data_IF_063679636214
#
_entry.id   IF_063679636214
#
_cell.length_a   1.000
_cell.length_b   1.000
_cell.length_c   1.000
_cell.angle_alpha   90.00
_cell.angle_beta   90.00
_cell.angle_gamma   90.00
#
_symmetry.space_group_name_H-M   'P 1'
#
loop_
_entity.id
_entity.type
_entity.pdbx_description
1 polymer ?
#
# COMPACT_ATOMS: atom_id res chain seq x y z
N UNK A 1 10.46 7.85 9.90
CA UNK A 1 9.38 7.87 9.17
C UNK A 1 9.88 8.94 8.02
N UNK A 2 10.30 10.11 7.93
CA UNK A 2 10.71 11.21 6.95
C UNK A 2 12.13 10.43 5.92
N UNK A 3 13.05 9.32 6.97
CA UNK A 3 13.91 8.71 6.38
C UNK A 3 13.23 7.75 5.04
N UNK A 4 12.59 7.53 5.89
CA UNK A 4 11.86 5.69 5.28
C UNK A 4 11.04 6.51 3.81
N UNK A 5 10.81 7.64 3.69
CA UNK A 5 10.18 8.21 2.85
C UNK A 5 11.21 8.79 1.81
N UNK A 6 12.65 9.37 2.50
CA UNK A 6 13.41 9.70 1.36
C UNK A 6 13.85 8.79 0.50
N UNK A 7 14.27 7.39 1.53
CA UNK A 7 15.20 6.31 0.91
C UNK A 7 13.77 5.49 -0.33
N UNK A 8 12.54 5.68 -0.43
CA UNK A 8 11.03 4.99 -0.89
C UNK A 8 11.50 6.00 -2.36
N UNK A 9 11.74 7.60 -1.63
CA UNK A 9 11.65 8.14 -3.28
C UNK A 9 13.19 8.20 -3.52
N UNK A 10 14.51 8.40 -2.90
CA UNK A 10 15.48 8.08 -3.96
C UNK A 10 15.44 6.52 -4.30
N UNK A 11 15.02 5.64 -4.04
CA UNK A 11 14.63 4.55 -4.47
C UNK A 11 14.05 4.31 -6.14
N UNK A 12 13.08 5.17 -6.39
CA UNK A 12 11.87 5.17 -7.33
C UNK A 12 12.38 5.66 -8.39
N UNK A 13 13.31 7.03 -8.01
CA UNK A 13 14.38 7.59 -9.23
C UNK A 13 15.72 6.77 -9.94
N UNK A 14 15.58 5.65 -9.29
CA UNK A 14 16.50 4.75 -10.02
C UNK A 14 16.16 3.63 -10.88
N UNK A 15 13.97 3.68 -10.55
CA UNK A 15 13.55 2.83 -11.09
C UNK A 15 13.17 3.26 -12.70
N UNK A 16 14.29 2.51 -13.80
CA UNK A 16 13.40 3.15 -15.53
C UNK A 16 12.28 2.37 -15.66
N UNK A 17 11.33 2.69 -16.73
CA UNK A 17 10.29 2.66 -17.26
C UNK A 17 10.53 0.82 -17.78
N UNK A 18 11.69 0.89 -18.59
CA UNK A 18 11.66 -0.52 -18.50
C UNK A 18 11.89 -1.81 -17.54
N UNK A 19 12.18 -1.38 -16.77
CA UNK A 19 12.05 -2.43 -15.61
C UNK A 19 11.17 -2.65 -14.83
N UNK A 20 9.99 -1.13 -14.93
CA UNK A 20 8.43 -1.06 -14.36
C UNK A 20 7.64 -1.97 -15.64
N UNK A 21 8.51 -1.84 -16.59
CA UNK A 21 7.32 -2.37 -17.77
C UNK A 21 7.57 -4.08 -17.82
N UNK A 22 8.89 -4.42 -17.81
CA UNK A 22 8.99 -5.47 -17.52
C UNK A 22 8.69 -6.51 -16.12
N UNK A 23 8.75 -5.73 -14.58
CA UNK A 23 7.83 -6.41 -13.61
C UNK A 23 6.38 -6.71 -13.89
N UNK A 24 5.91 -5.26 -14.63
CA UNK A 24 4.64 -5.65 -14.67
C UNK A 24 3.98 -7.29 -15.80
N UNK A 25 5.28 -7.26 -16.88
CA UNK A 25 4.95 -8.26 -17.50
C UNK A 25 5.32 -9.77 -16.73
N UNK A 26 6.01 -9.76 -16.09
CA UNK A 26 6.32 -10.97 -15.11
C UNK A 26 5.15 -11.13 -14.28
N UNK A 27 4.58 -10.26 -13.27
CA UNK A 27 4.24 -10.27 -12.48
C UNK A 27 2.45 -10.77 -12.72
N UNK A 28 1.83 -9.84 -14.11
CA UNK A 28 0.55 -10.35 -14.77
C UNK A 28 1.06 -10.69 -16.08
N UNK A 29 1.29 -12.11 -16.50
CA UNK A 29 1.98 -12.43 -18.23
C UNK A 29 0.47 -12.49 -18.78
N UNK A 30 -0.55 -12.73 -18.02
CA UNK A 30 -2.20 -12.59 -18.63
C UNK A 30 -2.60 -11.21 -19.02
N UNK A 31 -2.56 -10.52 -18.69
CA UNK A 31 -2.78 -8.76 -18.94
C UNK A 31 -2.09 -8.21 -20.15
N UNK A 32 -0.69 -9.18 -21.00
CA UNK A 32 -0.19 -7.60 -21.96
C UNK A 32 -0.79 -7.50 -22.51
N UNK A 33 -1.86 -7.90 -23.17
CA UNK A 33 -2.66 -7.60 -24.25
C UNK A 33 -3.81 -6.07 -24.07
N UNK A 34 -3.55 -5.31 -23.02
CA UNK A 34 -5.16 -5.10 -22.84
C UNK A 34 -4.72 -3.45 -23.15
N UNK A 35 -4.02 -3.08 -24.56
CA UNK A 35 -3.73 -1.98 -24.81
C UNK A 35 -4.77 -0.86 -24.90
N UNK A 36 -6.31 -0.62 -24.11
CA UNK A 36 -7.23 -0.30 -24.50
C UNK A 36 -7.87 -0.23 -22.76
N UNK A 37 -7.24 0.47 -21.63
CA UNK A 37 -7.81 0.89 -20.24
C UNK A 37 -9.02 1.75 -20.36
N UNK A 38 -9.85 1.69 -20.97
CA UNK A 38 -11.08 2.63 -20.97
C UNK A 38 -10.95 3.03 -19.27
N UNK A 39 -11.05 4.25 -18.79
CA UNK A 39 -11.37 4.95 -17.16
C UNK A 39 -12.77 4.66 -17.38
N UNK A 40 -13.21 3.12 -17.32
CA UNK A 40 -14.17 3.14 -17.11
C UNK A 40 -14.57 2.66 -15.87
N UNK A 41 -15.90 3.13 -14.84
CA UNK A 41 -15.88 2.87 -13.14
C UNK A 41 -15.51 1.18 -13.07
N UNK A 42 -14.49 0.90 -12.23
CA UNK A 42 -13.49 -0.53 -12.37
C UNK A 42 -14.48 -1.22 -11.72
N UNK A 43 -15.14 -2.40 -13.04
CA UNK A 43 -16.48 -3.10 -12.56
C UNK A 43 -15.57 -3.81 -11.34
N UNK A 44 -16.15 -4.12 -10.30
CA UNK A 44 -15.56 -4.79 -8.84
C UNK A 44 -15.51 -6.08 -8.91
N UNK A 45 -16.58 -6.62 -9.77
CA UNK A 45 -16.48 -8.19 -10.11
C UNK A 45 -15.49 -8.82 -11.05
N UNK A 46 -14.54 -7.67 -11.88
CA UNK A 46 -13.56 -7.84 -12.47
C UNK A 46 -12.25 -7.84 -11.69
N UNK A 47 -12.01 -6.84 -10.94
CA UNK A 47 -11.01 -6.58 -9.76
C UNK A 47 -10.63 -7.79 -8.65
N UNK A 48 -11.86 -8.47 -8.53
CA UNK A 48 -11.72 -9.33 -7.12
C UNK A 48 -10.89 -10.74 -7.85
N UNK A 49 -11.42 -11.30 -9.03
CA UNK A 49 -10.34 -12.23 -9.70
C UNK A 49 -8.88 -12.39 -9.76
N UNK A 50 -8.62 -10.84 -10.57
CA UNK A 50 -6.97 -10.18 -10.21
C UNK A 50 -6.62 -10.37 -9.12
N UNK A 51 -7.07 -9.94 -8.00
CA UNK A 51 -6.17 -9.74 -6.47
C UNK A 51 -6.05 -10.77 -6.54
N UNK A 52 -7.21 -11.95 -6.34
CA UNK A 52 -6.89 -13.53 -5.77
C UNK A 52 -5.49 -13.77 -6.73
N UNK A 53 -4.96 -13.51 -8.07
CA UNK A 53 -3.84 -14.26 -8.46
C UNK A 53 -2.80 -13.56 -7.49
N UNK A 54 -2.25 -12.63 -7.01
CA UNK A 54 -1.78 -12.08 -6.27
C UNK A 54 -1.06 -12.95 -4.76
N UNK A 55 0.21 -13.58 -5.19
CA UNK A 55 0.59 -14.26 -3.93
C UNK A 55 0.41 -13.56 -2.52
N UNK A 56 -0.77 -14.07 -1.56
CA UNK A 56 -0.60 -13.76 -0.24
C UNK A 56 -2.59 -12.79 -0.19
N UNK A 57 -2.77 -12.94 -1.52
CA UNK A 57 -4.07 -12.60 -1.13
C UNK A 57 -5.66 -13.22 -1.92
N UNK A 58 -5.03 -14.68 -1.84
CA UNK A 58 -6.16 -15.49 -2.32
C UNK A 58 -7.51 -15.46 -1.50
N UNK A 59 -7.74 -15.30 -0.37
CA UNK A 59 -8.74 -14.89 0.40
C UNK A 59 -8.95 -13.55 0.31
N UNK A 60 -8.88 -12.81 -0.67
CA UNK A 60 -9.63 -11.34 -0.35
C UNK A 60 -10.95 -11.47 -0.83
N UNK A 61 -12.19 -10.52 -0.26
CA UNK A 61 -13.31 -10.76 -0.26
C UNK A 61 -13.75 -9.34 -0.99
N UNK A 62 -15.10 -9.73 -1.38
CA UNK A 62 -15.63 -8.15 -1.90
C UNK A 62 -15.58 -7.04 -1.24
N UNK A 63 -15.62 -7.46 0.08
CA UNK A 63 -15.86 -6.04 0.91
C UNK A 63 -14.18 -5.40 1.17
N UNK A 64 -13.42 -6.30 1.22
CA UNK A 64 -12.11 -5.41 1.19
C UNK A 64 -11.87 -4.99 0.10
N UNK A 65 -12.11 -5.40 -1.31
CA UNK A 65 -12.24 -4.68 -2.43
C UNK A 65 -12.96 -3.24 -2.64
N UNK A 66 -13.98 -3.33 -1.72
CA UNK A 66 -15.07 -2.28 -1.68
C UNK A 66 -14.58 -1.24 -0.89
N UNK A 67 -14.10 -1.19 0.09
CA UNK A 67 -12.78 -0.41 1.54
C UNK A 67 -11.93 0.06 0.24
N UNK A 68 -10.95 -0.90 -0.05
CA UNK A 68 -10.21 0.06 -1.22
C UNK A 68 -10.55 0.74 -1.99
N UNK A 69 -11.31 0.39 -2.93
CA UNK A 69 -12.03 1.24 -4.15
C UNK A 69 -12.87 2.10 -3.60
N UNK A 70 -13.32 2.49 -2.39
CA UNK A 70 -14.17 3.63 -1.97
C UNK A 70 -13.04 4.69 -1.21
N UNK A 71 -12.14 3.87 -0.78
CA UNK A 71 -10.72 4.95 -0.33
C UNK A 71 -11.00 6.16 -1.55
N UNK A 72 -10.83 5.29 -2.60
CA UNK A 72 -10.26 6.42 -4.33
C UNK A 72 -11.80 7.26 -4.04
N UNK A 73 -12.73 7.63 -3.83
CA UNK A 73 -14.02 8.27 -3.86
C UNK A 73 -13.66 10.00 -3.94
N UNK A 74 -12.96 10.10 -2.80
CA UNK A 74 -12.06 11.45 -2.46
C UNK A 74 -10.78 11.39 -3.22
N UNK A 75 -10.30 10.70 -3.78
CA UNK A 75 -8.43 10.78 -4.09
C UNK A 75 -7.89 11.01 -5.05
N UNK A 76 -8.95 11.12 -6.06
CA UNK A 76 -8.67 11.54 -7.88
C UNK A 76 -8.06 13.25 -7.33
N UNK A 77 -8.35 13.73 -6.14
CA UNK A 77 -7.57 15.15 -6.17
C UNK A 77 -6.00 14.77 -6.34
N UNK A 78 -5.20 15.24 -7.41
CA UNK A 78 -3.80 15.17 -7.46
C UNK A 78 -3.47 16.25 -6.31
N UNK A 79 -2.78 16.11 -4.96
CA UNK A 79 -2.23 16.89 -4.36
C UNK A 79 -0.49 17.04 -5.16
N UNK A 80 -0.62 18.37 -4.12
CA UNK A 80 1.05 18.78 -4.31
C UNK A 80 1.48 18.44 -3.51
N UNK A 81 2.94 18.40 -3.37
CA UNK A 81 3.99 18.65 -2.20
C UNK A 81 3.37 19.05 -1.28
N UNK A 82 3.05 20.29 -1.12
CA UNK A 82 2.81 21.44 -0.09
C UNK A 82 1.45 20.99 0.68
N UNK A 83 0.96 20.47 -0.34
CA UNK A 83 -0.75 19.73 0.44
C UNK A 83 -0.35 18.36 0.96
N UNK A 84 0.26 17.67 0.77
CA UNK A 84 0.94 16.24 1.41
C UNK A 84 1.10 16.51 2.52
N UNK A 85 2.70 17.59 2.52
CA UNK A 85 3.24 18.03 3.83
C UNK A 85 2.49 18.25 4.67
N UNK A 86 1.40 19.10 4.32
CA UNK A 86 0.80 20.16 5.31
C UNK A 86 -0.46 18.54 5.93
N UNK A 87 -0.74 17.86 5.17
CA UNK A 87 -1.79 16.61 5.84
C UNK A 87 -0.93 15.74 6.68
N UNK A 88 0.26 15.53 6.51
CA UNK A 88 1.34 14.75 7.44
C UNK A 88 1.33 15.79 8.15
N UNK A 89 1.64 17.41 8.40
CA UNK A 89 2.06 17.79 9.73
C UNK A 89 0.77 17.74 10.49
N UNK A 90 -0.27 18.43 10.08
CA UNK A 90 -1.60 18.80 10.41
C UNK A 90 -2.42 17.43 11.18
N UNK A 91 -1.94 15.82 11.11
CA UNK A 91 -2.58 14.77 11.40
C UNK A 91 -2.48 14.88 13.23
N UNK A 92 -3.36 15.18 14.08
CA UNK A 92 -3.16 15.28 15.12
C UNK A 92 -2.52 13.42 15.88
N UNK A 93 -1.50 13.54 16.87
CA UNK A 93 -1.10 12.59 17.17
C UNK A 93 -2.36 11.80 17.46
N UNK A 94 -2.82 10.96 16.86
CA UNK A 94 -3.23 9.62 17.08
C UNK A 94 -2.92 9.21 18.32
N UNK A 95 -2.80 9.79 19.96
CA UNK A 95 -2.41 9.16 21.20
C UNK A 95 -3.00 7.35 21.16
N UNK A 96 -2.54 6.92 20.63
CA UNK A 96 -2.39 5.39 21.01
C UNK A 96 -1.57 5.67 22.15
N UNK A 97 -3.27 5.78 23.06
CA UNK A 97 -2.75 5.13 24.66
C UNK A 97 -3.07 3.48 24.67
N UNK A 98 -1.91 2.92 24.09
CA UNK A 98 -1.19 2.00 24.27
C UNK A 98 -0.62 2.34 25.69
N UNK A 99 -1.19 2.11 27.06
CA UNK A 99 -0.01 1.72 27.82
C UNK A 99 0.90 0.61 27.51
N UNK A 100 1.69 0.54 27.13
CA UNK A 100 3.29 0.05 27.25
C UNK A 100 3.43 -0.64 28.65
N UNK A 101 3.11 -1.43 29.13
CA UNK A 101 3.09 -1.69 30.45
C UNK A 101 4.05 -2.62 30.44
N UNK A 102 5.20 -2.10 30.73
CA UNK A 102 6.71 -2.37 31.27
C UNK A 102 6.65 -3.35 32.61
N UNK A 103 5.81 -4.71 32.21
CA UNK A 103 6.18 -5.53 33.08
C UNK A 103 7.71 -6.38 32.87
N UNK A 104 8.75 -5.92 33.47
CA UNK A 104 10.15 -6.38 33.58
C UNK A 104 9.44 -7.87 34.14
N UNK A 105 10.04 -8.94 33.02
CA UNK A 105 10.34 -10.17 33.08
C UNK A 105 11.37 -10.89 33.96
N UNK A 106 10.68 -11.26 34.97
CA UNK A 106 11.56 -11.86 36.73
C UNK A 106 13.54 -12.53 35.24
N UNK A 107 14.28 -12.18 35.19
CA UNK A 107 15.69 -12.98 34.78
C UNK A 107 15.68 -13.46 35.73
N UNK A 108 15.09 -14.97 36.88
CA UNK A 108 15.68 -15.61 37.51
C UNK A 108 15.96 -17.00 36.98
N UNK A 109 17.35 -16.74 35.85
CA UNK A 109 17.89 -18.20 35.88
C UNK A 109 19.32 -17.95 35.97
N UNK A 110 20.26 -17.70 36.54
CA UNK A 110 21.64 -18.82 36.87
C UNK A 110 21.02 -20.03 37.97
N UNK A 111 21.34 -21.07 37.12
CA UNK A 111 21.55 -22.56 37.47
C UNK A 111 23.00 -22.36 37.61
N UNK A 112 23.91 -22.46 38.22
CA UNK A 112 25.10 -22.76 38.33
C UNK A 112 25.57 -23.25 40.19
#
# INVERSE_FOLDING_TARGET
MKDVIYWVSESWDNVTQNCLVKSSKECWPSLTDSSKLEQGEANKSEILPLIKCIPGFEDATEHVVTEWLSCDTEANQLYTDEEIMSLVQNKPQYDSDLEETDEPENDLVSQF
#
